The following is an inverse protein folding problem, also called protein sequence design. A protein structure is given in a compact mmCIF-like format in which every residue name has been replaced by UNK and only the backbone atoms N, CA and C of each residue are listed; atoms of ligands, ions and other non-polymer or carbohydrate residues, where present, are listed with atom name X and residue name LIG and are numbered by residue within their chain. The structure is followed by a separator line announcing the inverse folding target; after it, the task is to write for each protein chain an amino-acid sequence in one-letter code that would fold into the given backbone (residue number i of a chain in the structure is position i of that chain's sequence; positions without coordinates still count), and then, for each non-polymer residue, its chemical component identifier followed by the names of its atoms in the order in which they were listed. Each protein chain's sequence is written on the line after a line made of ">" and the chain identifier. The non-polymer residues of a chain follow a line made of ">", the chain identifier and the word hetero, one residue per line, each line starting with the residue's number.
data_IF_873306034251
#
_entry.id   IF_873306034251
#
_cell.length_a   1.000
_cell.length_b   1.000
_cell.length_c   1.000
_cell.angle_alpha   90.00
_cell.angle_beta   90.00
_cell.angle_gamma   90.00
#
_symmetry.space_group_name_H-M   'P 1'
#
loop_
_entity.id
_entity.type
_entity.pdbx_description
1 polymer ?
#
# COMPACT_ATOMS: atom_id res chain seq x y z
N UNK A 1 4.12 3.81 2.33
CA UNK A 1 3.24 3.75 1.61
C UNK A 1 3.60 4.75 0.76
N UNK A 2 3.50 4.48 -0.86
CA UNK A 2 3.97 5.73 -1.55
C UNK A 2 3.39 5.58 -2.93
N UNK A 3 3.18 6.56 -3.90
CA UNK A 3 2.56 6.39 -5.19
C UNK A 3 3.70 5.29 -6.29
N UNK A 4 2.80 5.13 -6.71
CA UNK A 4 3.71 4.10 -7.92
C UNK A 4 2.61 4.60 -9.22
N UNK A 5 3.36 5.03 -10.61
CA UNK A 5 2.83 4.96 -11.68
C UNK A 5 1.24 5.34 -11.82
N UNK A 6 1.41 6.98 -10.27
CA UNK A 6 0.31 7.60 -10.28
C UNK A 6 -1.15 6.52 -9.06
N UNK A 7 -0.43 5.72 -8.62
CA UNK A 7 -1.34 4.21 -7.54
C UNK A 7 -0.96 4.69 -6.82
N UNK A 8 -1.91 4.52 -5.73
CA UNK A 8 -1.90 4.22 -4.01
C UNK A 8 -1.46 2.95 -3.95
N UNK A 9 0.08 2.71 -3.22
CA UNK A 9 0.48 1.94 -2.95
C UNK A 9 0.90 1.81 -0.96
N UNK A 10 0.07 0.85 -0.77
CA UNK A 10 0.43 0.54 0.49
C UNK A 10 1.64 -0.79 0.14
N UNK A 11 2.54 -0.85 1.29
CA UNK A 11 3.86 -1.48 1.42
C UNK A 11 2.77 -2.76 1.64
N UNK A 12 3.96 -4.08 1.44
CA UNK A 12 3.85 -5.54 1.96
C UNK A 12 3.62 -5.59 3.36
N UNK A 13 4.78 -4.66 3.73
CA UNK A 13 5.05 -4.79 5.40
C UNK A 13 3.94 -4.47 6.26
N UNK A 14 3.64 -3.07 5.95
CA UNK A 14 2.32 -2.11 6.62
C UNK A 14 1.07 -3.59 6.23
N UNK A 15 0.91 -3.61 5.07
CA UNK A 15 -0.29 -4.40 4.88
C UNK A 15 -0.46 -5.93 5.77
N UNK A 16 1.16 -6.74 6.03
CA UNK A 16 0.96 -7.74 7.03
C UNK A 16 1.02 -7.62 8.06
N UNK A 17 0.99 -6.07 8.54
CA UNK A 17 0.80 -5.79 10.54
C UNK A 17 -0.69 -6.31 10.38
N UNK A 18 -1.70 -5.66 9.38
CA UNK A 18 -3.09 -5.76 9.71
C UNK A 18 -3.39 -7.52 9.09
N UNK A 19 -3.04 -7.46 7.96
CA UNK A 19 -3.63 -9.10 7.21
C UNK A 19 -2.67 -10.09 7.46
N UNK A 20 -2.83 -11.30 8.07
CA UNK A 20 -2.30 -12.72 7.88
C UNK A 20 -1.25 -12.19 6.22
N UNK A 21 -0.27 -12.61 6.36
CA UNK A 21 1.08 -12.91 5.76
C UNK A 21 0.53 -13.78 4.46
N UNK A 22 -0.05 -15.39 5.39
CA UNK A 22 -0.69 -16.36 4.50
C UNK A 22 -1.89 -16.17 3.51
N UNK A 23 -3.13 -15.03 3.73
CA UNK A 23 -4.02 -14.63 3.80
C UNK A 23 -3.90 -13.49 2.16
N UNK A 24 -2.93 -12.42 3.07
CA UNK A 24 -2.23 -11.83 1.62
C UNK A 24 -2.10 -12.36 0.27
N UNK A 25 -1.13 -13.41 0.37
CA UNK A 25 -0.66 -14.25 -0.31
C UNK A 25 -1.56 -14.95 -1.08
N UNK A 26 -2.52 -15.52 -0.62
CA UNK A 26 -4.03 -16.07 -1.35
C UNK A 26 -4.59 -15.41 -1.91
N UNK A 27 -4.36 -14.04 -1.55
CA UNK A 27 -5.74 -13.11 -2.07
C UNK A 27 -4.76 -12.33 -3.67
N UNK A 28 -3.43 -12.16 -3.46
CA UNK A 28 -2.64 -11.96 -5.07
C UNK A 28 -2.40 -13.23 -5.40
N UNK A 29 -2.36 -14.29 -5.07
CA UNK A 29 -2.35 -15.78 -6.29
C UNK A 29 -3.71 -15.86 -6.85
N UNK A 30 -5.16 -15.44 -6.15
CA UNK A 30 -6.53 -15.87 -6.58
C UNK A 30 -6.23 -14.27 -7.74
N UNK A 31 -5.45 -13.42 -7.92
CA UNK A 31 -6.04 -12.17 -8.47
C UNK A 31 -6.93 -11.36 -7.89
N UNK A 32 -6.98 -11.22 -6.93
CA UNK A 32 -8.24 -10.34 -5.88
C UNK A 32 -7.38 -8.85 -5.56
N UNK A 33 -5.87 -9.18 -5.02
CA UNK A 33 -5.23 -7.89 -4.76
C UNK A 33 -4.26 -7.63 -5.76
N UNK A 34 -3.47 -6.59 -6.11
CA UNK A 34 -2.70 -6.28 -7.46
C UNK A 34 -1.43 -6.08 -6.82
N UNK A 35 -0.61 -6.26 -7.12
CA UNK A 35 0.70 -5.55 -6.93
C UNK A 35 1.55 -4.70 -7.64
N UNK A 36 1.54 -3.59 -7.34
CA UNK A 36 1.70 -2.49 -8.61
C UNK A 36 3.47 -2.56 -8.40
N UNK A 37 4.13 -3.03 -7.72
CA UNK A 37 5.37 -3.18 -7.10
C UNK A 37 6.23 -4.43 -6.75
N UNK A 38 6.70 -5.54 -7.70
CA UNK A 38 7.23 -6.70 -7.13
C UNK A 38 8.24 -6.47 -5.99
N UNK A 39 8.87 -5.12 -5.44
CA UNK A 39 10.18 -4.99 -4.89
C UNK A 39 11.34 -6.16 -5.11
N UNK A 40 11.83 -6.34 -4.13
CA UNK A 40 13.17 -7.06 -4.52
C UNK A 40 14.61 -6.38 -5.23
N UNK A 41 15.59 -6.04 -4.31
CA UNK A 41 17.06 -5.74 -4.43
C UNK A 41 16.84 -4.63 -2.92
N UNK A 42 18.35 -3.78 -2.60
CA UNK A 42 18.44 -3.53 -1.41
C UNK A 42 17.67 -2.55 -0.90
N UNK A 43 17.13 -1.31 -1.89
CA UNK A 43 16.59 -0.11 -1.27
C UNK A 43 14.85 -0.29 -2.42
N UNK A 44 14.49 -1.27 -2.44
CA UNK A 44 12.88 -1.35 -3.30
C UNK A 44 12.11 -1.98 -3.04
N UNK A 45 10.93 -1.38 -2.41
CA UNK A 45 9.84 -2.08 -1.80
C UNK A 45 8.81 -3.02 -2.14
N UNK A 46 8.11 -4.37 -2.10
CA UNK A 46 6.83 -4.65 -2.85
C UNK A 46 5.28 -3.42 -2.00
N UNK A 47 5.24 -3.05 -3.11
CA UNK A 47 3.27 -1.94 -2.95
C UNK A 47 2.59 -3.07 -3.68
N UNK A 48 1.57 -2.71 -3.01
CA UNK A 48 0.50 -2.89 -3.21
C UNK A 48 -0.51 -2.14 -3.72
N UNK A 49 -1.68 -2.69 -4.57
CA UNK A 49 -2.58 -1.34 -4.72
C UNK A 49 -3.51 -1.82 -3.59
N UNK A 50 -3.80 -0.13 -3.14
CA UNK A 50 -4.25 -0.61 -2.17
C UNK A 50 -5.78 -0.34 -2.20
N UNK A 51 -6.78 0.19 -3.82
CA UNK A 51 -7.85 0.10 -4.14
C UNK A 51 -8.57 -1.25 -4.38
N UNK A 52 -7.44 -2.19 -4.63
CA UNK A 52 -7.62 -3.51 -4.83
C UNK A 52 -7.75 -4.30 -3.26
N UNK A 53 -7.44 -3.87 -2.47
CA UNK A 53 -7.40 -4.54 -1.37
C UNK A 53 -9.16 -4.34 -0.49
N UNK A 54 -8.85 -6.16 -0.95
CA UNK A 54 -11.03 -5.97 0.15
C UNK A 54 -10.93 -4.42 1.21
N UNK A 55 -12.74 -4.85 1.22
CA UNK A 55 -12.88 -3.21 2.65
C UNK A 55 -12.38 -3.63 3.56
N UNK A 56 -12.54 -4.89 4.27
CA UNK A 56 -12.31 -5.20 5.86
C UNK A 56 -11.23 -4.73 6.15
N UNK A 57 -10.04 -5.20 5.20
CA UNK A 57 -8.44 -5.03 5.34
C UNK A 57 -8.02 -3.67 5.19
N UNK A 58 -8.76 -3.02 4.64
CA UNK A 58 -8.43 -1.65 4.34
C UNK A 58 -9.01 -0.60 5.58
N UNK A 59 -10.39 -0.59 6.12
CA UNK A 59 -10.75 -0.29 7.50
C UNK A 59 -9.54 -0.50 8.69
N UNK A 60 -9.28 -1.88 8.30
CA UNK A 60 -8.19 -2.09 9.61
C UNK A 60 -6.95 -1.06 9.41
N UNK A 61 -6.65 -1.50 7.88
CA UNK A 61 -5.23 -0.57 7.93
C UNK A 61 -5.43 1.06 8.26
N UNK A 62 -6.78 1.81 7.60
CA UNK A 62 -6.84 3.47 7.83
C UNK A 62 -6.62 3.63 9.58
N UNK A 63 -7.42 2.31 10.22
CA UNK A 63 -7.32 2.65 11.89
C UNK A 63 -6.24 2.25 12.45
N UNK A 64 -4.84 1.88 11.78
CA UNK A 64 -4.00 2.05 12.10
C UNK A 64 -2.63 2.96 11.63
N UNK A 65 -2.93 3.68 10.16
CA UNK A 65 -2.10 4.28 9.45
C UNK A 65 -2.30 5.55 9.20
N UNK A 66 -4.13 5.13 9.20
CA UNK A 66 -4.79 6.69 8.48
C UNK A 66 -4.98 6.23 6.97
N UNK A 67 -4.95 7.36 5.98
CA UNK A 67 -5.77 7.32 4.92
C UNK A 67 -5.07 7.40 4.04
N UNK A 68 -4.12 6.34 3.03
CA UNK A 68 -2.92 6.51 2.16
C UNK A 68 -3.06 7.40 1.17
N UNK A 69 -4.24 8.14 0.97
CA UNK A 69 -4.20 8.73 -0.43
C UNK A 69 -4.02 10.19 -0.05
N UNK A 70 -4.95 10.36 1.51
CA UNK A 70 -4.45 11.90 1.83
C UNK A 70 -3.17 12.09 2.40
N UNK A 71 -2.62 11.22 2.97
CA UNK A 71 -1.14 11.36 3.36
C UNK A 71 -0.25 11.64 2.28
N UNK A 72 -0.89 10.36 1.69
CA UNK A 72 0.31 10.63 0.18
C UNK A 72 0.16 11.95 -0.54
N UNK A 73 -1.45 12.57 -0.35
CA UNK A 73 -1.75 13.94 -1.05
C UNK A 73 -0.94 15.16 -0.17
N UNK A 74 -0.90 14.94 1.18
CA UNK A 74 -0.66 15.36 1.83
C UNK A 74 1.25 15.65 1.57
N UNK A 75 1.88 14.57 2.02
CA UNK A 75 3.59 14.12 1.62
C UNK A 75 3.90 15.11 0.38
N UNK A 76 3.02 14.79 -0.87
CA UNK A 76 3.23 15.67 -1.85
C UNK A 76 3.13 17.14 -1.96
N UNK A 77 2.16 17.86 -1.65
CA UNK A 77 1.90 19.32 -1.42
C UNK A 77 3.55 19.76 -0.29
N UNK A 78 4.00 18.89 0.87
CA UNK A 78 4.58 19.63 1.60
C UNK A 78 6.14 19.29 1.23
N UNK A 79 6.46 18.37 0.03
CA UNK A 79 7.62 18.34 -0.36
C UNK A 79 7.81 19.45 -1.93
N UNK A 80 6.71 19.73 -2.47
CA UNK A 80 6.37 21.22 -3.65
C UNK A 80 6.74 22.31 -2.80
N UNK A 81 6.51 22.27 -1.55
CA UNK A 81 7.12 23.61 -0.67
C UNK A 81 7.91 23.86 -0.26
N UNK A 82 9.37 22.83 -0.24
CA UNK A 82 10.28 22.61 -0.38
C UNK A 82 11.32 22.75 -1.17
N UNK A 83 10.68 22.75 -2.38
CA UNK A 83 11.44 22.84 -3.68
C UNK A 83 11.09 24.23 -4.71
#
# INVERSE_FOLDING_TARGET
>A
MDYFNEKVGVTYNELTSVVKKKTLNSLIFRGRVHRLNRGGGLNNQALIDYYTIPAIYREAFEKQFGNPQEILAQRKKEEAILL
#
